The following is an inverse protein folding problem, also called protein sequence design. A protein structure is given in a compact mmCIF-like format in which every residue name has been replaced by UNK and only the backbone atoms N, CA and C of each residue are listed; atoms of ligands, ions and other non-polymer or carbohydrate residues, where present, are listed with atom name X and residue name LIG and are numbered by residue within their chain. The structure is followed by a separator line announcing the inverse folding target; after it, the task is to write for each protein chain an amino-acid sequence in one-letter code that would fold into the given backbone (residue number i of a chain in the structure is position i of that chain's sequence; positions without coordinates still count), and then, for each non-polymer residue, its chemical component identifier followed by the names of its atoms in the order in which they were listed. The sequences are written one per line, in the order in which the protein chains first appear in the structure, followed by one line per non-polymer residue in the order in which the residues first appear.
data_IF_874909383151
#
_entry.id   IF_874909383151
#
_cell.length_a   1.000
_cell.length_b   1.000
_cell.length_c   1.000
_cell.angle_alpha   90.00
_cell.angle_beta   90.00
_cell.angle_gamma   90.00
#
_symmetry.space_group_name_H-M   'P 1'
#
loop_
_entity.id
_entity.type
_entity.pdbx_description
1 polymer ?
#
# COMPACT_ATOMS: atom_id res chain seq x y z
N UNK A 1 -29.53 -20.24 13.07
CA UNK A 1 -28.50 -20.86 12.96
C UNK A 1 -27.22 -20.60 13.45
N UNK A 2 -26.42 -20.82 14.71
CA UNK A 2 -24.88 -20.35 14.81
C UNK A 2 -23.98 -20.90 13.83
N UNK A 3 -24.16 -20.15 12.70
CA UNK A 3 -22.96 -20.50 11.53
C UNK A 3 -21.66 -20.73 11.82
N UNK A 4 -21.17 -20.82 12.79
CA UNK A 4 -19.47 -21.37 13.13
C UNK A 4 -19.74 -22.71 13.86
N UNK A 5 -21.05 -23.30 14.14
CA UNK A 5 -21.10 -24.37 14.36
C UNK A 5 -21.61 -25.37 13.77
N UNK A 6 -21.23 -25.37 12.14
CA UNK A 6 -21.59 -25.97 11.25
C UNK A 6 -19.75 -26.38 10.90
N UNK A 7 -20.06 -28.04 10.38
CA UNK A 7 -18.53 -28.33 9.59
C UNK A 7 -18.48 -27.52 8.88
N UNK A 8 -16.91 -28.16 9.11
CA UNK A 8 -16.10 -26.77 7.83
C UNK A 8 -16.35 -26.31 6.62
N UNK A 9 -16.39 -28.13 6.29
CA UNK A 9 -17.04 -28.23 4.82
C UNK A 9 -18.18 -27.19 4.54
N UNK A 10 -19.39 -27.90 5.15
CA UNK A 10 -20.65 -26.76 5.27
C UNK A 10 -20.49 -25.64 5.07
N UNK A 11 -19.73 -25.05 5.95
CA UNK A 11 -19.21 -23.54 6.30
C UNK A 11 -18.88 -22.88 4.91
N UNK A 12 -17.76 -23.29 4.56
CA UNK A 12 -16.73 -23.28 3.07
C UNK A 12 -17.59 -23.43 2.05
N UNK A 13 -18.57 -24.42 1.94
CA UNK A 13 -19.81 -24.49 0.83
C UNK A 13 -20.88 -23.39 0.93
N UNK A 14 -21.01 -23.06 1.78
CA UNK A 14 -22.32 -21.53 2.21
C UNK A 14 -21.59 -20.44 1.60
N UNK A 15 -20.15 -20.41 2.36
CA UNK A 15 -19.52 -18.91 2.31
C UNK A 15 -19.00 -19.30 0.77
N UNK A 16 -18.94 -20.18 -0.35
CA UNK A 16 -18.69 -20.27 -1.51
C UNK A 16 -19.75 -19.85 -2.33
N UNK A 17 -21.03 -20.11 -2.07
CA UNK A 17 -21.98 -19.59 -2.45
C UNK A 17 -22.56 -17.84 -2.73
N UNK A 18 -22.29 -17.94 -1.15
CA UNK A 18 -22.62 -16.53 -0.35
C UNK A 18 -21.58 -15.76 -1.00
N UNK A 19 -20.51 -16.14 -2.29
CA UNK A 19 -18.80 -15.12 -2.08
C UNK A 19 -19.49 -14.91 -3.89
N UNK A 20 -19.99 -15.82 -4.28
CA UNK A 20 -20.18 -15.50 -5.92
C UNK A 20 -21.93 -15.02 -6.31
N UNK A 21 -22.40 -15.33 -5.05
CA UNK A 21 -24.57 -14.82 -5.08
C UNK A 21 -23.87 -13.23 -4.98
N UNK A 22 -23.01 -13.05 -4.13
CA UNK A 22 -23.00 -11.09 -3.80
C UNK A 22 -21.49 -10.69 -4.63
N UNK A 23 -20.63 -11.23 -5.34
CA UNK A 23 -19.81 -10.35 -5.66
C UNK A 23 -18.37 -10.23 -4.49
N UNK A 24 -17.51 -9.56 -5.29
CA UNK A 24 -16.05 -9.73 -4.67
C UNK A 24 -16.06 -8.46 -3.34
N UNK A 25 -16.64 -7.38 -3.84
CA UNK A 25 -16.67 -6.10 -2.44
C UNK A 25 -17.61 -6.68 -1.56
N UNK A 26 -18.48 -7.89 -1.53
CA UNK A 26 -19.10 -8.21 -0.08
C UNK A 26 -18.64 -9.37 0.28
N UNK A 27 -17.87 -10.52 -0.35
CA UNK A 27 -17.05 -11.07 0.11
C UNK A 27 -16.15 -11.11 1.13
N UNK A 28 -15.38 -9.54 0.36
CA UNK A 28 -14.66 -9.09 1.24
C UNK A 28 -14.76 -8.50 2.05
N UNK A 29 -15.75 -7.67 2.79
CA UNK A 29 -16.19 -7.34 3.89
C UNK A 29 -16.81 -8.54 4.78
N UNK A 30 -16.84 -10.09 4.79
CA UNK A 30 -17.15 -10.85 5.20
C UNK A 30 -15.99 -10.91 6.43
N UNK A 31 -14.67 -10.82 5.85
CA UNK A 31 -13.35 -10.60 6.44
C UNK A 31 -13.75 -9.50 8.43
N UNK A 32 -14.27 -8.78 8.02
CA UNK A 32 -14.43 -8.21 9.40
C UNK A 32 -15.30 -8.56 10.20
N UNK A 33 -15.84 -9.78 10.07
CA UNK A 33 -16.43 -10.38 11.19
C UNK A 33 -15.72 -11.05 12.52
N UNK A 34 -14.32 -11.61 12.10
CA UNK A 34 -13.43 -11.86 12.81
C UNK A 34 -12.52 -12.38 12.07
N UNK A 35 -11.43 -12.77 13.05
CA UNK A 35 -10.10 -13.84 12.25
C UNK A 35 -10.33 -14.89 11.73
N UNK A 36 -11.24 -15.82 11.88
CA UNK A 36 -11.35 -16.86 11.28
C UNK A 36 -12.30 -16.74 10.08
N UNK A 37 -13.49 -15.78 9.59
CA UNK A 37 -14.02 -15.01 8.38
C UNK A 37 -13.16 -14.59 7.28
N UNK A 38 -12.06 -13.99 8.08
CA UNK A 38 -10.77 -13.23 7.67
C UNK A 38 -9.92 -14.11 6.52
N UNK A 39 -9.87 -15.15 7.43
CA UNK A 39 -8.55 -16.06 6.53
C UNK A 39 -9.35 -17.01 5.80
N UNK A 40 -10.61 -17.89 5.78
CA UNK A 40 -11.56 -18.20 5.26
C UNK A 40 -11.98 -17.61 4.06
N UNK A 41 -12.49 -16.73 3.85
CA UNK A 41 -12.84 -15.96 2.61
C UNK A 41 -11.52 -15.49 1.95
N UNK A 42 -10.30 -15.19 2.11
CA UNK A 42 -9.10 -15.59 1.42
C UNK A 42 -8.96 -16.92 0.95
N UNK A 43 -8.85 -17.75 1.81
CA UNK A 43 -8.61 -18.99 1.26
C UNK A 43 -9.66 -19.52 -0.20
N UNK A 44 -10.74 -19.33 0.15
CA UNK A 44 -11.95 -19.50 -0.79
C UNK A 44 -11.75 -18.64 -1.96
N UNK A 45 -11.46 -17.28 -2.03
CA UNK A 45 -10.82 -16.40 -2.82
C UNK A 45 -10.21 -17.33 -3.96
N UNK A 46 -9.11 -17.67 -3.49
CA UNK A 46 -8.00 -18.49 -3.97
C UNK A 46 -8.36 -19.66 -4.68
N UNK A 47 -9.69 -20.51 -4.15
CA UNK A 47 -10.12 -21.82 -4.84
C UNK A 47 -10.91 -21.47 -5.48
N UNK A 48 -11.60 -20.53 -5.73
CA UNK A 48 -12.86 -20.27 -6.24
C UNK A 48 -12.08 -19.56 -7.69
N UNK A 49 -10.78 -19.14 -7.80
CA UNK A 49 -10.33 -18.31 -8.61
C UNK A 49 -10.43 -16.89 -8.71
N UNK A 50 -11.36 -15.86 -7.56
CA UNK A 50 -11.71 -14.72 -8.18
C UNK A 50 -11.07 -13.70 -8.80
N UNK A 51 -9.54 -14.02 -8.09
CA UNK A 51 -8.61 -12.75 -8.59
C UNK A 51 -7.97 -13.01 -9.75
N UNK A 52 -8.34 -14.12 -10.29
CA UNK A 52 -7.63 -14.31 -11.75
C UNK A 52 -7.86 -13.60 -12.95
N UNK A 53 -9.11 -13.00 -12.90
CA UNK A 53 -9.42 -12.01 -13.92
C UNK A 53 -9.84 -10.70 -13.95
N UNK A 54 -9.60 -10.64 -12.49
CA UNK A 54 -9.44 -8.82 -11.40
C UNK A 54 -8.58 -7.80 -12.38
N UNK A 55 -8.91 -7.19 -12.51
CA UNK A 55 -7.69 -5.67 -13.15
C UNK A 55 -7.37 -4.84 -12.43
N UNK A 56 -6.77 -5.09 -11.23
CA UNK A 56 -6.35 -4.75 -9.91
C UNK A 56 -4.66 -5.04 -9.70
N UNK A 57 -4.16 -3.42 -9.69
CA UNK A 57 -2.47 -3.98 -10.14
C UNK A 57 -2.13 -4.80 -8.58
N UNK A 58 -1.25 -5.29 -8.59
CA UNK A 58 -0.85 -6.42 -7.59
C UNK A 58 -0.45 -5.49 -6.16
N UNK A 59 0.42 -4.68 -6.24
CA UNK A 59 0.94 -3.67 -5.54
C UNK A 59 -0.25 -2.55 -4.35
N UNK A 60 -1.59 -2.64 -4.89
CA UNK A 60 -3.13 -2.16 -4.56
C UNK A 60 -3.62 -3.66 -3.68
N UNK A 61 -3.22 -4.38 -3.68
CA UNK A 61 -4.04 -5.66 -2.82
C UNK A 61 -3.87 -5.53 -1.63
N UNK A 62 -2.45 -5.57 -1.36
CA UNK A 62 -1.58 -4.92 -0.15
C UNK A 62 -1.91 -6.70 0.45
N UNK A 63 -1.99 -7.03 1.88
CA UNK A 63 -1.76 -8.28 2.28
C UNK A 63 -3.05 -9.47 1.57
N UNK A 64 -3.65 -8.99 1.23
CA UNK A 64 -4.51 -9.78 0.53
C UNK A 64 -3.90 -10.45 -0.60
N UNK A 65 -3.85 -9.86 -1.35
CA UNK A 65 -3.00 -10.36 -2.52
C UNK A 65 -1.90 -10.90 -2.63
N UNK A 66 -1.18 -10.79 -1.64
CA UNK A 66 0.19 -11.78 -1.10
C UNK A 66 -0.20 -13.06 -0.92
N UNK A 67 -1.61 -13.14 -0.06
CA UNK A 67 -1.57 -14.16 0.57
C UNK A 67 -2.44 -14.88 -0.21
N UNK A 68 -3.11 -14.36 -1.35
CA UNK A 68 -4.02 -15.13 -2.83
C UNK A 68 -2.77 -15.93 -3.72
N UNK A 69 -1.79 -14.78 -3.87
CA UNK A 69 -0.47 -15.54 -4.74
C UNK A 69 0.02 -16.35 -3.60
N UNK A 70 0.24 -16.60 -2.55
CA UNK A 70 0.93 -17.44 -1.90
C UNK A 70 -0.18 -18.88 -1.82
N UNK A 71 -1.02 -18.47 -1.88
CA UNK A 71 -2.08 -20.02 -2.04
C UNK A 71 -1.79 -20.72 -3.20
N UNK A 72 -2.33 -19.98 -4.26
CA UNK A 72 -2.32 -20.03 -5.70
C UNK A 72 -1.27 -21.10 -6.19
N UNK A 73 0.42 -20.10 -5.83
CA UNK A 73 1.25 -20.91 -6.00
C UNK A 73 1.77 -22.10 -5.01
N UNK A 74 1.09 -22.31 -3.74
CA UNK A 74 0.73 -23.70 -3.03
C UNK A 74 -0.16 -24.92 -3.78
N UNK A 75 -0.89 -24.32 -4.21
CA UNK A 75 -2.03 -25.25 -4.82
C UNK A 75 -1.26 -26.24 -6.04
N UNK A 76 -1.58 -27.47 -5.64
CA UNK A 76 -0.89 -28.10 -6.77
C UNK A 76 -1.51 -28.49 -8.31
N UNK A 77 -2.28 -27.74 -8.36
CA UNK A 77 -3.09 -27.89 -9.97
C UNK A 77 -1.84 -26.95 -11.03
N UNK A 78 -1.55 -27.60 -11.90
CA UNK A 78 -0.83 -26.94 -13.03
C UNK A 78 -2.19 -25.76 -13.14
N UNK A 79 -1.22 -24.62 -13.26
CA UNK A 79 -2.32 -23.27 -13.72
C UNK A 79 -1.58 -23.63 -15.13
N UNK A 80 -2.35 -22.81 -15.89
CA UNK A 80 -1.64 -23.15 -17.29
C UNK A 80 -1.03 -21.33 -17.96
N UNK A 81 -0.56 -20.44 -16.24
CA UNK A 81 0.51 -19.47 -16.43
C UNK A 81 2.10 -19.73 -16.45
N UNK A 82 2.69 -19.60 -17.39
CA UNK A 82 4.07 -19.89 -17.98
C UNK A 82 4.21 -19.17 -16.26
N UNK A 83 4.09 -17.85 -16.10
CA UNK A 83 4.65 -16.77 -15.17
C UNK A 83 5.07 -17.87 -13.94
N UNK A 84 3.79 -17.88 -13.52
CA UNK A 84 3.56 -19.23 -11.87
C UNK A 84 4.87 -19.98 -11.99
N UNK A 85 4.55 -20.67 -12.88
CA UNK A 85 5.14 -22.12 -13.19
C UNK A 85 7.07 -21.30 -13.16
N UNK A 86 7.41 -20.29 -14.02
CA UNK A 86 8.75 -19.78 -13.37
C UNK A 86 8.55 -19.17 -12.20
N UNK A 87 8.10 -18.80 -11.28
CA UNK A 87 8.00 -18.64 -9.91
C UNK A 87 8.40 -19.89 -9.05
N UNK A 88 7.75 -20.76 -9.38
CA UNK A 88 8.16 -22.22 -9.12
C UNK A 88 9.17 -22.33 -9.48
N UNK A 89 9.86 -22.19 -9.98
CA UNK A 89 11.20 -22.69 -10.62
C UNK A 89 11.80 -21.92 -9.75
N UNK A 90 12.10 -20.55 -9.67
CA UNK A 90 12.84 -19.79 -8.98
C UNK A 90 12.99 -20.81 -7.55
N UNK A 91 11.38 -20.32 -6.83
CA UNK A 91 11.35 -21.11 -5.43
C UNK A 91 11.86 -22.20 -5.83
N UNK A 92 12.24 -23.49 -6.37
CA UNK A 92 12.81 -24.45 -6.63
C UNK A 92 14.17 -24.31 -6.23
N UNK A 93 14.95 -23.44 -7.41
CA UNK A 93 16.63 -23.33 -7.14
C UNK A 93 16.97 -22.65 -5.85
N UNK A 94 16.37 -21.51 -5.32
CA UNK A 94 16.39 -21.39 -3.81
C UNK A 94 16.60 -22.19 -3.32
N UNK A 95 15.38 -22.99 -2.78
CA UNK A 95 15.15 -24.71 -1.97
C UNK A 95 16.59 -25.45 -2.21
N UNK A 96 16.87 -25.66 -3.34
CA UNK A 96 17.67 -26.99 -3.67
C UNK A 96 19.12 -26.14 -2.83
N UNK A 97 19.48 -24.95 -3.01
CA UNK A 97 20.99 -24.16 -2.41
C UNK A 97 20.70 -24.41 -0.65
N UNK A 98 19.50 -24.31 -0.37
CA UNK A 98 19.40 -24.17 1.44
C UNK A 98 20.15 -25.73 1.86
N UNK A 99 20.10 -27.03 1.02
CA UNK A 99 20.25 -28.33 0.97
C UNK A 99 21.46 -28.72 1.11
N UNK A 100 22.67 -27.84 0.84
CA UNK A 100 23.59 -28.70 0.40
C UNK A 100 24.88 -28.42 1.68
N UNK A 101 23.83 -28.19 2.74
CA UNK A 101 24.79 -27.98 4.22
C UNK A 101 24.57 -28.44 5.11
N UNK A 102 23.91 -29.57 5.01
CA UNK A 102 23.63 -30.80 6.02
C UNK A 102 22.02 -31.40 5.94
N UNK A 103 22.33 -32.54 6.80
CA UNK A 103 21.02 -33.65 7.10
C UNK A 103 20.07 -32.98 6.90
N UNK A 104 19.17 -32.28 6.02
CA UNK A 104 17.93 -31.41 5.86
C UNK A 104 16.60 -32.63 5.92
N UNK A 105 15.86 -33.02 6.51
CA UNK A 105 14.94 -33.28 6.41
C UNK A 105 14.02 -33.22 5.36
N UNK A 106 12.66 -33.87 4.89
CA UNK A 106 12.10 -33.36 3.62
C UNK A 106 11.22 -33.20 3.91
N UNK A 107 10.64 -32.97 5.56
CA UNK A 107 9.92 -31.84 5.65
C UNK A 107 10.17 -30.39 6.19
N UNK A 108 11.85 -30.32 6.15
CA UNK A 108 12.90 -28.87 5.76
C UNK A 108 12.41 -28.25 4.57
N UNK A 109 12.92 -28.66 3.88
CA UNK A 109 12.39 -28.23 2.27
C UNK A 109 10.97 -28.24 1.73
N UNK A 110 10.23 -28.70 2.49
CA UNK A 110 8.77 -27.96 2.28
C UNK A 110 8.53 -26.64 2.96
N UNK A 111 9.12 -27.01 4.34
CA UNK A 111 8.85 -25.57 4.50
C UNK A 111 9.49 -24.29 4.05
N UNK A 112 10.72 -24.71 3.88
CA UNK A 112 11.90 -23.64 3.08
C UNK A 112 11.05 -23.07 1.52
N UNK A 113 10.34 -23.86 1.14
CA UNK A 113 9.88 -23.62 -0.29
C UNK A 113 8.21 -23.23 -0.12
N UNK A 114 7.62 -23.15 1.22
CA UNK A 114 6.37 -22.15 1.40
C UNK A 114 6.85 -21.05 2.10
N UNK A 115 8.05 -20.96 2.63
CA UNK A 115 8.67 -19.75 3.02
C UNK A 115 9.03 -19.10 1.89
N UNK A 116 9.99 -19.50 0.90
CA UNK A 116 10.11 -18.51 -0.07
C UNK A 116 8.90 -18.34 -1.03
N UNK A 117 8.19 -18.88 -1.56
CA UNK A 117 6.79 -18.62 -1.96
C UNK A 117 6.05 -17.49 -1.03
N UNK A 118 5.66 -17.49 0.25
CA UNK A 118 5.83 -16.30 0.86
C UNK A 118 6.37 -14.76 0.94
N UNK A 119 7.47 -14.99 0.81
CA UNK A 119 8.55 -14.26 0.31
C UNK A 119 7.98 -13.61 -0.73
N UNK A 120 8.54 -14.06 -2.01
CA UNK A 120 8.66 -13.93 -3.05
C UNK A 120 6.65 -13.42 -3.49
N UNK A 121 6.04 -13.47 -2.99
CA UNK A 121 4.43 -13.24 -2.64
C UNK A 121 4.15 -12.15 -2.46
N UNK A 122 4.86 -11.98 -1.00
CA UNK A 122 5.29 -10.52 -0.49
C UNK A 122 6.17 -9.32 -1.32
N UNK A 123 6.79 -9.94 -1.99
CA UNK A 123 8.05 -9.24 -2.68
C UNK A 123 7.09 -8.26 -3.79
N UNK A 124 5.73 -9.68 -4.47
CA UNK A 124 4.87 -8.79 -5.83
C UNK A 124 4.13 -8.36 -5.11
N UNK A 125 3.87 -8.32 -3.62
CA UNK A 125 2.30 -7.21 -3.28
C UNK A 125 3.07 -6.19 -2.99
N UNK A 126 4.53 -5.82 -3.10
CA UNK A 126 4.76 -4.77 -2.62
C UNK A 126 5.58 -3.53 -3.84
N UNK A 127 6.07 -4.25 -5.02
CA UNK A 127 6.76 -3.62 -6.07
C UNK A 127 6.14 -3.83 -7.28
N UNK A 128 5.11 -4.93 -7.67
CA UNK A 128 4.76 -5.27 -8.86
C UNK A 128 3.89 -4.70 -9.16
N UNK A 129 3.81 -3.39 -9.97
CA UNK A 129 2.56 -2.40 -10.76
C UNK A 129 2.33 -3.26 -11.79
N UNK A 130 2.05 -4.21 -11.99
CA UNK A 130 1.36 -4.82 -12.88
C UNK A 130 -0.59 -5.30 -12.78
N UNK A 131 -1.25 -5.92 -13.44
CA UNK A 131 -2.38 -6.59 -12.56
C UNK A 131 -2.32 -7.54 -12.34
N UNK A 132 -3.40 -7.90 -11.37
CA UNK A 132 -3.11 -8.97 -10.77
C UNK A 132 -3.67 -10.61 -12.27
N UNK A 133 -4.38 -9.96 -12.73
CA UNK A 133 -4.98 -10.58 -14.01
C UNK A 133 -3.73 -11.54 -15.26
N UNK A 134 -2.85 -10.47 -15.27
CA UNK A 134 -1.47 -10.74 -15.94
C UNK A 134 -0.27 -11.90 -15.34
N UNK A 135 -0.80 -12.03 -14.18
CA UNK A 135 0.06 -12.78 -13.70
C UNK A 135 -0.26 -14.35 -13.34
N UNK A 136 -1.77 -14.02 -13.74
CA UNK A 136 -2.62 -15.83 -13.35
C UNK A 136 -2.89 -16.12 -15.54
N UNK A 137 -3.25 -15.49 -15.88
CA UNK A 137 -3.83 -15.66 -17.37
C UNK A 137 -2.41 -15.25 -18.76
N UNK A 138 -1.74 -14.48 -18.46
CA UNK A 138 -0.24 -14.11 -19.55
C UNK A 138 0.08 -15.43 -19.84
N UNK A 139 0.22 -15.48 -21.24
CA UNK A 139 1.20 -16.80 -21.60
C UNK A 139 1.99 -16.28 -22.60
N UNK A 140 2.40 -15.51 -22.02
CA UNK A 140 3.74 -15.06 -22.33
C UNK A 140 5.23 -16.18 -22.16
N UNK A 141 5.75 -16.42 -22.78
CA UNK A 141 6.68 -17.53 -22.67
C UNK A 141 8.00 -16.84 -21.88
N UNK A 142 8.28 -16.48 -20.61
CA UNK A 142 9.58 -15.66 -19.89
C UNK A 142 10.96 -16.37 -20.34
N UNK A 143 11.36 -15.44 -21.25
CA UNK A 143 12.72 -15.98 -22.41
C UNK A 143 13.84 -16.26 -20.76
N UNK A 144 14.81 -16.91 -21.27
CA UNK A 144 15.63 -16.93 -20.64
C UNK A 144 16.19 -16.36 -19.76
N UNK A 145 16.87 -14.80 -20.26
CA UNK A 145 17.11 -13.70 -19.90
C UNK A 145 16.27 -13.31 -18.63
N UNK A 146 14.65 -13.05 -18.79
CA UNK A 146 14.00 -12.82 -17.81
C UNK A 146 13.83 -13.90 -16.69
N UNK A 147 13.96 -15.10 -16.53
CA UNK A 147 14.18 -15.98 -15.72
C UNK A 147 15.28 -15.73 -14.62
N UNK A 148 16.93 -15.66 -15.34
CA UNK A 148 18.18 -15.16 -14.54
C UNK A 148 17.72 -14.03 -14.21
N UNK A 149 16.92 -12.93 -14.29
CA UNK A 149 16.55 -11.92 -13.88
C UNK A 149 15.71 -11.61 -12.86
N UNK A 150 14.93 -12.52 -13.14
CA UNK A 150 14.03 -12.96 -11.66
C UNK A 150 14.54 -13.84 -10.96
N UNK A 151 15.16 -14.78 -10.94
CA UNK A 151 16.10 -15.59 -10.11
C UNK A 151 16.90 -14.54 -8.91
N UNK A 152 17.95 -13.49 -10.12
CA UNK A 152 18.77 -13.03 -9.36
C UNK A 152 18.36 -12.26 -8.66
N UNK A 153 16.75 -11.17 -8.92
CA UNK A 153 16.09 -10.94 -7.92
C UNK A 153 15.54 -10.99 -6.67
N UNK A 154 14.67 -12.56 -6.68
CA UNK A 154 14.57 -13.60 -5.81
C UNK A 154 15.66 -13.60 -4.58
N UNK A 155 16.99 -13.88 -5.41
CA UNK A 155 18.27 -14.26 -4.50
C UNK A 155 18.24 -12.91 -3.79
N UNK A 156 18.06 -11.92 -4.36
CA UNK A 156 18.95 -10.52 -3.55
C UNK A 156 18.02 -10.52 -2.99
N UNK A 157 16.85 -10.52 -2.55
CA UNK A 157 15.42 -10.39 -1.69
C UNK A 157 15.74 -11.52 -0.68
N UNK A 158 16.41 -12.49 -0.71
CA UNK A 158 15.85 -13.67 0.23
C UNK A 158 17.69 -14.10 0.93
N UNK A 159 18.36 -13.07 0.35
CA UNK A 159 19.98 -13.07 0.86
C UNK A 159 20.69 -14.67 0.99
N UNK A 160 20.72 -14.88 -0.91
CA UNK A 160 21.30 -15.84 -1.16
C UNK A 160 22.10 -15.11 -2.22
N UNK A 161 23.08 -15.51 -1.23
CA UNK A 161 24.74 -14.11 -2.01
C UNK A 161 25.52 -15.04 -2.95
N UNK A 162 25.67 -16.48 -2.61
CA UNK A 162 25.89 -17.42 -4.03
C UNK A 162 25.16 -17.03 -5.31
N UNK A 163 23.81 -17.50 -4.90
CA UNK A 163 23.00 -17.30 -6.60
C UNK A 163 23.36 -15.93 -6.99
N UNK A 164 23.54 -15.11 -6.31
CA UNK A 164 23.77 -13.30 -6.57
C UNK A 164 24.74 -13.43 -7.27
N UNK A 165 26.12 -14.10 -6.45
CA UNK A 165 27.41 -13.96 -7.35
C UNK A 165 27.62 -15.00 -8.30
N UNK A 166 26.80 -16.06 -8.51
CA UNK A 166 26.97 -16.66 -9.65
C UNK A 166 26.21 -15.94 -11.21
N UNK A 167 24.85 -15.35 -10.91
CA UNK A 167 24.03 -14.49 -11.28
C UNK A 167 24.55 -13.24 -12.18
N UNK A 168 25.40 -12.47 -11.57
CA UNK A 168 25.83 -10.93 -11.28
C UNK A 168 26.75 -11.13 -12.72
N UNK A 169 27.53 -11.94 -12.82
CA UNK A 169 28.73 -11.94 -13.64
C UNK A 169 28.10 -12.23 -15.18
N UNK A 170 26.73 -13.06 -15.36
CA UNK A 170 26.35 -13.10 -16.42
C UNK A 170 25.28 -12.28 -16.56
N UNK A 171 24.34 -11.74 -15.90
CA UNK A 171 23.69 -10.09 -16.00
C UNK A 171 23.96 -9.22 -16.86
N UNK A 172 25.45 -8.78 -16.10
CA UNK A 172 26.15 -7.87 -16.65
C UNK A 172 26.19 -7.83 -18.21
N UNK A 173 26.32 -8.50 -18.88
CA UNK A 173 25.90 -8.93 -20.44
C UNK A 173 24.63 -8.92 -21.09
N UNK A 174 23.38 -9.04 -19.94
CA UNK A 174 22.00 -8.48 -20.81
C UNK A 174 21.64 -7.73 -20.81
N UNK A 175 20.75 -7.94 -21.55
CA UNK A 175 20.02 -6.20 -21.81
C UNK A 175 18.61 -5.94 -21.00
N UNK A 176 18.43 -7.75 -20.29
CA UNK A 176 16.78 -7.30 -19.08
C UNK A 176 17.32 -6.37 -17.70
N UNK A 177 16.48 -4.94 -18.36
CA UNK A 177 16.11 -3.94 -16.99
C UNK A 177 15.33 -4.18 -15.95
N UNK A 178 14.39 -5.13 -16.22
CA UNK A 178 13.30 -4.95 -15.54
C UNK A 178 12.37 -6.32 -15.18
N UNK A 179 12.20 -7.58 -14.58
CA UNK A 179 11.45 -8.80 -14.47
C UNK A 179 10.35 -8.42 -13.79
N UNK A 180 9.79 -9.60 -13.22
CA UNK A 180 9.04 -9.84 -12.81
C UNK A 180 8.67 -9.33 -11.46
N UNK A 181 9.64 -9.49 -10.62
CA UNK A 181 9.62 -8.88 -9.04
C UNK A 181 10.05 -7.68 -9.28
N UNK A 182 10.69 -6.79 -10.18
CA UNK A 182 11.27 -5.41 -10.10
C UNK A 182 12.88 -6.15 -10.49
N UNK A 183 13.69 -4.77 -9.55
CA UNK A 183 15.35 -4.95 -9.43
C UNK A 183 16.03 -5.64 -8.71
N UNK A 184 17.18 -6.38 -9.05
CA UNK A 184 17.67 -6.83 -7.59
C UNK A 184 17.89 -6.03 -6.46
N UNK A 185 18.50 -4.74 -6.89
CA UNK A 185 19.05 -3.75 -5.97
C UNK A 185 17.76 -3.27 -4.43
N UNK A 186 16.41 -3.06 -5.91
CA UNK A 186 15.67 -2.54 -4.78
C UNK A 186 15.36 -3.84 -3.86
N UNK A 187 15.19 -5.24 -4.56
CA UNK A 187 15.05 -6.13 -3.46
C UNK A 187 16.26 -6.63 -2.64
N UNK A 188 17.43 -6.18 -2.70
CA UNK A 188 18.18 -6.37 -1.66
C UNK A 188 17.86 -5.51 -0.38
N UNK A 189 17.71 -3.88 -1.11
CA UNK A 189 17.22 -2.75 0.24
C UNK A 189 16.16 -3.53 0.74
N UNK A 190 14.87 -3.46 0.55
CA UNK A 190 13.75 -4.03 1.19
C UNK A 190 13.99 -5.34 1.89
N UNK A 191 14.51 -6.50 1.57
CA UNK A 191 15.07 -7.28 2.47
C UNK A 191 16.17 -7.02 3.42
N UNK A 192 16.81 -5.77 2.99
CA UNK A 192 17.72 -5.45 3.96
C UNK A 192 19.15 -6.49 3.91
N UNK A 193 19.37 -7.07 2.93
CA UNK A 193 20.58 -7.72 2.83
C UNK A 193 21.37 -6.38 2.42
N UNK A 194 22.24 -6.09 3.45
CA UNK A 194 23.93 -5.22 3.09
C UNK A 194 24.78 -6.01 2.14
N UNK A 195 25.03 -7.54 2.52
CA UNK A 195 26.24 -7.80 1.91
C UNK A 195 26.01 -8.51 0.27
N UNK A 196 24.58 -8.30 -0.10
CA UNK A 196 24.10 -8.80 -1.42
C UNK A 196 23.87 -7.45 -2.10
N UNK A 197 23.24 -6.09 -1.02
CA UNK A 197 23.59 -5.05 -1.77
C UNK A 197 24.53 -4.78 -2.23
N UNK A 198 25.89 -4.67 -1.60
CA UNK A 198 26.83 -3.99 -1.19
C UNK A 198 27.89 -4.45 -2.97
N UNK A 199 27.47 -6.57 -3.41
CA UNK A 199 27.80 -7.08 -4.09
C UNK A 199 27.31 -6.38 -5.37
N UNK A 200 26.17 -6.24 -5.67
CA UNK A 200 25.07 -5.72 -6.45
C UNK A 200 25.92 -3.97 -7.19
N UNK A 201 26.13 -3.19 -5.92
CA UNK A 201 26.72 -1.97 -6.38
C UNK A 201 28.25 -2.06 -6.40
N UNK A 202 28.91 -2.46 -5.96
CA UNK A 202 30.48 -3.11 -6.48
C UNK A 202 30.63 -3.16 -7.93
N UNK A 203 29.47 -4.37 -8.34
CA UNK A 203 29.36 -4.93 -9.87
C UNK A 203 29.02 -3.73 -10.49
N UNK A 204 27.94 -2.95 -9.99
CA UNK A 204 27.48 -1.38 -11.32
C UNK A 204 28.84 -0.61 -11.57
N UNK A 205 29.53 -0.71 -10.21
CA UNK A 205 30.51 0.47 -10.57
C UNK A 205 31.59 -0.01 -11.78
N UNK A 206 31.73 -1.03 -11.93
CA UNK A 206 32.79 -2.04 -13.07
C UNK A 206 32.60 -2.12 -14.60
N UNK A 207 30.40 -1.91 -14.48
CA UNK A 207 29.87 -1.46 -15.23
C UNK A 207 29.69 -0.16 -16.23
N UNK A 208 30.31 0.97 -16.09
CA UNK A 208 30.10 2.27 -16.27
C UNK A 208 28.66 2.76 -15.92
N UNK A 209 28.05 2.34 -15.51
CA UNK A 209 26.48 2.90 -15.45
C UNK A 209 26.99 3.69 -14.40
N UNK A 210 26.84 5.31 -14.16
CA UNK A 210 26.94 6.23 -13.40
C UNK A 210 26.24 5.63 -12.17
N UNK A 211 27.36 5.61 -11.14
CA UNK A 211 26.77 4.78 -9.60
C UNK A 211 25.88 5.66 -8.89
N UNK A 212 26.03 7.33 -9.18
CA UNK A 212 25.37 7.67 -8.23
C UNK A 212 23.86 7.86 -8.46
N UNK A 213 23.52 7.07 -9.64
CA UNK A 213 21.58 7.70 -9.95
C UNK A 213 21.40 6.38 -9.17
N UNK A 214 22.10 4.61 -9.44
CA UNK A 214 21.07 3.18 -8.33
C UNK A 214 21.80 4.22 -6.77
N UNK A 215 22.66 4.56 -6.53
CA UNK A 215 22.47 4.59 -5.39
C UNK A 215 21.76 5.66 -4.26
N UNK A 216 21.34 6.59 -5.05
CA UNK A 216 20.60 7.49 -4.75
C UNK A 216 19.12 6.84 -4.66
N UNK A 217 18.38 6.05 -5.45
CA UNK A 217 17.47 5.16 -5.63
C UNK A 217 17.17 4.12 -4.75
N UNK A 218 18.91 3.68 -4.07
CA UNK A 218 18.74 2.71 -2.82
C UNK A 218 18.25 3.80 -1.98
N UNK A 219 19.14 4.80 -1.46
CA UNK A 219 18.49 5.12 -0.68
C UNK A 219 17.23 5.76 -0.38
N UNK A 220 16.54 6.63 -1.15
CA UNK A 220 15.18 6.86 -1.64
C UNK A 220 14.75 5.33 -1.18
N UNK A 221 15.02 4.05 -1.83
CA UNK A 221 13.77 3.38 -1.30
C UNK A 221 14.18 2.34 0.14
N UNK A 222 15.48 2.94 0.83
CA UNK A 222 15.35 2.57 1.92
C UNK A 222 14.83 2.76 3.29
N UNK A 223 14.70 4.33 2.78
CA UNK A 223 14.26 5.88 3.82
C UNK A 223 12.95 5.40 3.35
N UNK A 224 12.27 5.19 2.31
CA UNK A 224 10.58 4.91 2.55
C UNK A 224 10.18 3.82 3.05
N UNK A 225 11.33 2.51 2.59
CA UNK A 225 10.96 1.43 3.64
C UNK A 225 11.17 1.55 5.35
N UNK A 226 11.40 2.79 5.82
CA UNK A 226 11.54 3.13 7.10
C UNK A 226 12.82 2.06 7.49
N UNK A 227 13.98 1.44 6.61
CA UNK A 227 15.06 0.35 6.84
C UNK A 227 15.99 1.71 7.29
N UNK A 228 16.23 1.97 8.91
CA UNK A 228 17.28 2.86 8.96
C UNK A 228 18.87 2.14 8.99
N UNK A 229 18.99 0.66 9.27
CA UNK A 229 20.54 -0.07 8.77
C UNK A 229 20.57 0.05 7.50
N UNK A 230 19.86 0.28 5.93
CA UNK A 230 19.79 0.09 5.08
C UNK A 230 20.44 1.47 4.83
N UNK A 231 19.95 2.80 4.72
CA UNK A 231 19.90 3.81 5.27
C UNK A 231 21.41 3.97 5.95
N UNK A 232 21.47 3.73 7.03
CA UNK A 232 23.00 4.34 7.88
C UNK A 232 23.95 3.48 6.77
N UNK A 233 24.17 2.79 6.54
CA UNK A 233 24.95 1.62 5.83
C UNK A 233 25.75 2.34 4.19
N UNK A 234 24.57 2.73 3.40
CA UNK A 234 24.33 3.45 1.90
C UNK A 234 24.96 5.01 2.50
N UNK A 235 24.43 5.61 3.62
CA UNK A 235 25.45 6.92 4.15
C UNK A 235 26.83 7.05 4.86
N UNK A 236 27.30 5.73 5.67
CA UNK A 236 28.21 5.63 5.67
C UNK A 236 29.44 4.95 4.35
N UNK A 237 28.78 4.18 3.86
CA UNK A 237 29.68 4.11 2.89
C UNK A 237 30.42 4.35 1.91
N UNK A 238 29.61 5.60 1.35
CA UNK A 238 29.47 5.93 -0.24
C UNK A 238 29.00 7.63 -0.07
N UNK A 239 28.40 7.93 1.01
CA UNK A 239 27.93 9.66 0.64
C UNK A 239 28.74 10.65 0.63
N UNK A 240 30.17 10.63 1.07
CA UNK A 240 31.16 11.47 0.68
C UNK A 240 31.38 11.61 -0.80
N UNK A 241 31.39 10.53 -1.52
CA UNK A 241 32.24 10.60 -3.16
C UNK A 241 30.42 10.44 -3.74
N UNK A 242 29.68 9.98 -3.73
CA UNK A 242 28.44 9.88 -4.35
C UNK A 242 27.80 11.09 -4.20
N UNK A 243 27.87 12.37 -3.29
CA UNK A 243 27.39 13.14 -3.23
C UNK A 243 28.18 14.51 -4.37
N UNK A 244 27.21 15.36 -5.07
CA UNK A 244 27.42 16.14 -6.08
C UNK A 244 26.99 17.42 -5.14
N UNK A 245 27.25 18.53 -4.82
CA UNK A 245 27.04 19.73 -4.79
C UNK A 245 26.24 20.69 -6.08
N UNK A 246 25.22 19.90 -5.98
CA UNK A 246 24.33 19.98 -7.68
C UNK A 246 23.07 20.52 -6.43
N UNK A 247 22.30 21.15 -7.65
CA UNK A 247 20.50 20.83 -7.53
C UNK A 247 20.21 19.67 -7.52
N UNK A 248 20.26 18.83 -8.43
CA UNK A 248 20.04 17.15 -8.49
C UNK A 248 19.97 16.75 -7.25
N UNK A 249 21.17 16.63 -6.65
CA UNK A 249 21.63 15.59 -5.32
C UNK A 249 20.76 16.40 -4.05
N UNK A 250 20.59 17.45 -4.25
CA UNK A 250 19.93 18.24 -2.65
C UNK A 250 18.47 18.00 -3.19
N UNK A 251 17.67 17.89 -4.26
CA UNK A 251 16.65 17.36 -4.06
C UNK A 251 16.28 15.94 -4.18
N UNK A 252 17.28 14.95 -4.99
CA UNK A 252 17.05 13.27 -3.87
C UNK A 252 17.81 13.73 -2.85
N UNK A 253 18.31 14.18 -1.83
CA UNK A 253 18.25 14.16 -0.62
C UNK A 253 17.21 14.55 0.18
N UNK A 254 16.08 15.59 -0.40
CA UNK A 254 15.18 15.69 0.16
C UNK A 254 14.24 15.00 0.13
N UNK A 255 14.25 13.68 -1.30
CA UNK A 255 13.57 12.77 -1.40
C UNK A 255 13.66 11.73 -0.28
N UNK A 256 15.07 11.40 -0.07
CA UNK A 256 15.15 10.18 0.60
C UNK A 256 14.60 11.02 2.09
N UNK A 257 14.29 12.52 2.57
CA UNK A 257 13.73 12.42 3.65
C UNK A 257 12.19 12.09 3.63
N UNK A 258 11.79 11.82 2.70
CA UNK A 258 10.13 11.34 2.93
C UNK A 258 10.49 9.69 3.36
N UNK A 259 10.53 9.41 4.48
CA UNK A 259 10.23 8.38 5.34
C UNK A 259 8.91 8.65 6.17
N UNK A 260 8.76 6.96 6.35
CA UNK A 260 7.81 7.80 7.92
C UNK A 260 8.21 6.89 9.24
N UNK A 261 9.54 6.72 9.21
CA UNK A 261 10.31 6.46 10.38
C UNK A 261 11.37 7.60 11.29
N UNK A 262 10.58 8.55 11.99
CA UNK A 262 11.05 9.50 12.70
C UNK A 262 12.86 9.36 13.13
N UNK A 263 13.40 7.66 13.58
CA UNK A 263 14.88 7.88 14.09
C UNK A 263 15.52 7.97 11.91
N UNK A 264 14.99 7.66 11.15
CA UNK A 264 15.57 7.47 9.89
C UNK A 264 15.35 8.67 9.50
N UNK A 265 14.62 9.65 9.45
CA UNK A 265 14.41 11.36 9.32
C UNK A 265 15.50 11.78 9.77
N UNK A 266 15.76 11.52 11.41
CA UNK A 266 16.69 12.17 12.28
C UNK A 266 17.95 12.04 11.95
N UNK A 267 18.19 10.42 11.44
CA UNK A 267 20.15 10.08 10.67
C UNK A 267 20.06 10.97 9.25
N UNK A 268 19.04 10.80 8.36
CA UNK A 268 19.10 11.87 7.36
C UNK A 268 19.53 13.08 7.38
N UNK A 269 18.88 13.51 8.78
CA UNK A 269 18.91 15.16 8.80
C UNK A 269 20.58 15.32 9.73
N UNK A 270 21.04 14.13 10.11
CA UNK A 270 22.55 14.26 10.65
C UNK A 270 23.58 14.35 9.39
N UNK A 271 23.42 13.97 8.52
CA UNK A 271 23.92 13.99 6.92
C UNK A 271 23.58 15.28 5.91
N UNK A 272 22.55 16.15 6.56
CA UNK A 272 21.82 17.03 5.63
C UNK A 272 22.96 17.80 4.79
N UNK A 273 23.10 17.46 3.46
CA UNK A 273 24.31 18.64 2.79
C UNK A 273 24.02 19.72 3.07
N UNK A 274 25.01 20.50 3.41
CA UNK A 274 25.08 22.14 3.44
C UNK A 274 25.28 22.53 2.11
N UNK A 275 25.16 23.77 1.60
CA UNK A 275 25.63 24.65 0.44
C UNK A 275 26.86 25.05 0.75
N UNK A 276 27.36 25.62 1.82
CA UNK A 276 28.72 26.32 2.27
C UNK A 276 29.63 25.49 3.04
N UNK A 277 29.21 24.11 3.65
CA UNK A 277 30.19 23.37 4.91
C UNK A 277 30.05 23.58 5.92
N UNK A 278 28.95 24.10 6.38
CA UNK A 278 28.51 24.07 8.02
C UNK A 278 28.01 23.10 8.51
N UNK A 279 27.59 22.72 9.48
CA UNK A 279 26.83 21.32 9.84
C UNK A 279 25.20 21.72 9.94
N UNK A 280 24.30 21.28 9.72
CA UNK A 280 22.97 21.40 9.83
C UNK A 280 22.04 23.09 8.80
N UNK A 281 22.02 22.89 7.99
CA UNK A 281 20.95 23.53 7.19
C UNK A 281 19.06 23.19 7.87
N UNK A 282 18.46 24.21 8.19
CA UNK A 282 17.23 23.83 8.91
C UNK A 282 16.33 23.55 7.45
N UNK A 283 15.22 22.55 7.95
CA UNK A 283 14.40 22.79 6.07
C UNK A 283 13.84 24.12 6.02
N UNK A 284 13.85 24.07 5.17
CA UNK A 284 12.41 25.50 4.60
C UNK A 284 11.38 25.27 4.78
N UNK A 285 10.54 26.27 4.97
CA UNK A 285 8.54 26.10 5.22
C UNK A 285 8.70 24.84 3.79
N UNK A 286 8.68 25.07 3.01
CA UNK A 286 8.26 24.42 1.29
C UNK A 286 8.88 23.11 1.88
N UNK A 287 9.97 22.88 2.31
CA UNK A 287 10.89 21.53 2.31
C UNK A 287 9.89 21.02 3.28
N UNK A 288 9.26 21.43 4.32
CA UNK A 288 8.82 20.47 5.67
C UNK A 288 7.12 20.58 5.19
N UNK A 289 6.48 21.68 4.19
CA UNK A 289 5.36 21.40 4.06
C UNK A 289 5.34 20.10 3.27
N UNK A 290 6.16 19.75 2.25
CA UNK A 290 6.52 18.83 0.93
C UNK A 290 6.80 17.70 2.04
N UNK A 291 7.09 17.08 3.00
CA UNK A 291 7.70 16.26 4.12
C UNK A 291 5.98 16.07 4.59
N UNK A 292 5.29 16.57 5.21
CA UNK A 292 4.45 17.21 6.01
C UNK A 292 3.05 16.02 5.58
N UNK A 293 2.79 16.68 3.73
CA UNK A 293 2.46 15.81 2.97
C UNK A 293 2.42 14.91 2.99
N UNK A 294 3.78 14.16 2.35
CA UNK A 294 3.72 12.80 2.21
C UNK A 294 3.65 11.86 3.45
N UNK A 295 3.64 12.95 4.98
CA UNK A 295 3.66 11.63 6.36
C UNK A 295 2.15 11.76 6.60
N UNK A 296 1.35 13.19 5.85
CA UNK A 296 -0.14 12.73 6.46
C UNK A 296 -0.93 12.05 5.23
N UNK A 297 0.19 11.87 3.91
CA UNK A 297 -0.71 10.89 2.67
C UNK A 297 -0.73 9.27 3.44
N UNK A 298 0.37 8.91 4.17
CA UNK A 298 0.91 7.90 4.27
C UNK A 298 -0.05 7.23 5.59
N UNK A 299 -0.23 8.22 6.08
CA UNK A 299 -1.16 7.95 7.79
C UNK A 299 0.23 7.96 8.72
N UNK A 300 1.54 8.31 8.62
CA UNK A 300 2.22 8.28 9.65
C UNK A 300 2.15 9.72 10.51
N UNK A 301 1.67 9.21 11.71
CA UNK A 301 0.97 9.81 12.62
C UNK A 301 2.51 10.82 13.34
N UNK A 302 3.25 9.53 14.27
CA UNK A 302 4.43 10.11 14.92
C UNK A 302 5.17 11.38 13.59
N UNK A 303 5.58 11.05 12.32
CA UNK A 303 6.10 11.59 11.73
C UNK A 303 5.13 12.91 11.36
N UNK A 304 4.11 13.28 11.33
CA UNK A 304 3.55 14.09 11.11
C UNK A 304 3.79 14.94 12.30
N UNK A 305 3.59 14.31 13.96
CA UNK A 305 4.01 15.18 14.95
C UNK A 305 5.01 15.97 15.39
N UNK A 306 6.25 14.48 14.75
CA UNK A 306 7.94 15.29 14.58
C UNK A 306 8.01 16.17 13.86
N UNK A 307 7.44 16.32 12.54
CA UNK A 307 7.70 17.30 11.71
C UNK A 307 6.67 18.72 12.29
N UNK A 308 5.93 18.41 12.86
CA UNK A 308 5.07 19.61 13.25
C UNK A 308 5.84 20.12 14.63
N UNK A 309 6.65 19.26 15.53
CA UNK A 309 7.34 19.57 16.50
C UNK A 309 8.89 19.98 16.18
N UNK A 310 9.60 20.69 14.91
CA UNK A 310 10.66 20.92 14.51
C UNK A 310 10.38 22.49 14.78
N UNK A 311 11.58 23.11 15.45
CA UNK A 311 11.70 24.51 15.77
C UNK A 311 12.11 24.86 14.23
N UNK A 312 11.56 26.21 13.97
CA UNK A 312 11.62 26.93 12.62
C UNK A 312 12.72 27.79 13.40
N UNK A 313 14.13 27.43 12.49
CA UNK A 313 15.25 28.34 13.33
C UNK A 313 15.44 29.76 13.44
N UNK A 314 14.96 30.24 13.07
CA UNK A 314 14.87 31.87 12.35
C UNK A 314 13.67 32.45 13.13
N UNK A 315 13.66 33.46 14.29
CA UNK A 315 12.93 34.15 15.13
C UNK A 315 13.52 35.55 13.75
N UNK A 316 12.55 35.86 13.51
CA UNK A 316 12.83 37.11 12.48
C UNK A 316 12.16 37.21 11.00
N UNK A 317 12.20 36.14 10.48
CA UNK A 317 10.98 36.34 8.82
C UNK A 317 9.71 35.88 9.66
N UNK A 318 9.00 36.44 9.04
CA UNK A 318 7.39 36.03 8.98
C UNK A 318 7.44 34.63 8.58
N UNK A 319 7.59 33.73 8.76
CA UNK A 319 7.26 32.36 7.99
C UNK A 319 6.28 31.83 8.11
N UNK A 320 6.02 31.83 6.34
CA UNK A 320 4.91 31.54 6.04
C UNK A 320 4.26 30.27 6.50
N UNK A 321 3.12 30.26 7.28
CA UNK A 321 1.97 29.61 7.85
C UNK A 321 2.32 27.91 7.02
N UNK A 322 2.93 27.21 7.73
CA UNK A 322 3.14 25.60 7.13
C UNK A 322 2.12 25.51 6.65
N UNK A 323 2.22 25.38 5.17
CA UNK A 323 0.30 24.66 4.57
C UNK A 323 0.48 23.62 5.11
N UNK A 324 -0.94 23.53 5.82
CA UNK A 324 -1.25 22.02 6.58
C UNK A 324 -2.74 22.06 5.72
N UNK A 325 -3.48 22.80 4.44
CA UNK A 325 -4.47 21.64 4.25
C UNK A 325 -4.25 21.17 3.36
N UNK A 326 -2.80 21.08 2.31
CA UNK A 326 -3.04 19.95 1.64
C UNK A 326 -2.77 18.72 2.25
N UNK A 327 -1.45 18.63 3.67
CA UNK A 327 -1.81 17.39 4.58
C UNK A 327 -2.84 17.20 5.17
N UNK A 328 -4.11 18.02 5.78
CA UNK A 328 -5.43 17.92 6.30
C UNK A 328 -6.16 17.34 5.11
N UNK A 329 -6.45 17.62 4.01
CA UNK A 329 -7.05 17.19 2.76
C UNK A 329 -6.50 16.00 2.05
N UNK A 330 -5.14 15.62 2.67
CA UNK A 330 -4.48 14.27 1.81
C UNK A 330 -5.38 12.91 3.50
N UNK A 331 -5.02 13.76 4.45
CA UNK A 331 -5.59 12.81 5.35
C UNK A 331 -6.81 12.31 5.37
N UNK A 332 -7.92 12.99 4.60
CA UNK A 332 -9.18 12.78 3.90
C UNK A 332 -9.11 11.58 3.11
N UNK A 333 -8.70 11.96 2.10
CA UNK A 333 -8.81 11.18 0.48
C UNK A 333 -8.09 10.50 0.58
N UNK A 334 -6.72 10.21 1.02
CA UNK A 334 -6.46 8.72 0.30
C UNK A 334 -6.53 7.26 0.91
N UNK A 335 -6.45 6.01 0.52
CA UNK A 335 -6.74 5.13 1.39
C UNK A 335 -5.83 4.65 2.62
N UNK A 336 -6.18 4.18 3.63
CA UNK A 336 -5.23 3.84 4.50
C UNK A 336 -4.54 2.38 4.09
N UNK A 337 -3.32 2.58 3.60
CA UNK A 337 -2.46 1.35 3.45
C UNK A 337 -2.29 0.56 4.21
N UNK A 338 -2.14 -0.53 4.39
CA UNK A 338 -2.29 -1.11 5.14
C UNK A 338 -1.01 -1.41 6.27
N UNK A 339 0.32 -1.03 5.70
CA UNK A 339 1.89 -0.64 5.77
C UNK A 339 1.45 0.27 6.97
N UNK A 340 0.78 1.00 6.94
CA UNK A 340 1.35 2.63 7.40
C UNK A 340 0.21 2.95 8.35
N UNK A 341 -0.50 2.34 9.11
CA UNK A 341 -1.25 2.31 9.95
C UNK A 341 -2.40 3.47 10.05
N UNK A 342 -3.70 3.37 10.92
CA UNK A 342 -5.00 3.40 10.26
C UNK A 342 -4.68 5.17 11.17
N UNK A 343 -3.54 6.09 11.47
CA UNK A 343 -3.69 7.00 11.97
C UNK A 343 -4.23 8.05 11.59
N UNK A 344 -4.82 8.30 10.68
CA UNK A 344 -5.88 9.35 9.92
C UNK A 344 -6.52 10.70 11.06
N UNK A 345 -7.03 9.67 11.62
CA UNK A 345 -7.82 10.19 12.96
C UNK A 345 -7.02 11.16 13.82
N UNK A 346 -5.75 10.80 14.27
CA UNK A 346 -4.57 11.18 14.28
C UNK A 346 -4.19 12.13 14.21
N UNK A 347 -4.06 11.99 12.94
CA UNK A 347 -3.39 13.21 12.19
C UNK A 347 -4.62 13.91 12.06
N UNK A 348 -5.82 14.30 11.94
CA UNK A 348 -6.68 15.13 11.56
C UNK A 348 -6.71 15.85 13.06
N UNK A 349 -6.63 15.27 14.38
CA UNK A 349 -6.66 15.93 15.15
C UNK A 349 -5.78 16.54 15.62
N UNK A 350 -4.38 16.57 14.98
CA UNK A 350 -3.09 17.16 15.19
C UNK A 350 -2.98 18.57 14.63
N UNK A 351 -3.52 18.24 13.25
CA UNK A 351 -3.67 19.12 11.99
C UNK A 351 -4.12 20.47 12.82
N UNK A 352 -5.51 19.66 12.78
CA UNK A 352 -6.45 20.83 13.24
C UNK A 352 -6.42 21.49 14.69
N UNK A 353 -5.92 20.81 15.65
CA UNK A 353 -5.05 21.13 16.62
C UNK A 353 -3.94 22.78 16.57
N UNK A 354 -3.36 22.39 15.44
CA UNK A 354 -1.85 23.26 15.20
C UNK A 354 -2.60 24.14 14.35
N UNK A 355 -4.01 24.53 14.00
CA UNK A 355 -4.78 25.29 13.37
C UNK A 355 -4.94 25.44 11.80
N UNK A 356 -4.66 24.07 11.54
CA UNK A 356 -5.69 23.69 9.67
C UNK A 356 -6.95 23.96 10.20
N UNK A 357 -7.50 24.53 9.34
CA UNK A 357 -8.61 24.33 8.80
C UNK A 357 -10.03 23.97 8.11
N UNK A 358 -10.52 22.90 8.17
CA UNK A 358 -11.16 22.48 7.42
C UNK A 358 -12.08 23.06 6.51
N UNK A 359 -11.86 22.89 4.78
CA UNK A 359 -12.39 23.38 3.87
C UNK A 359 -13.26 22.66 2.97
N UNK A 360 -13.69 23.25 1.63
CA UNK A 360 -14.69 22.12 0.55
C UNK A 360 -15.17 21.16 1.29
N UNK A 361 -14.91 19.84 0.45
CA UNK A 361 -15.72 18.83 0.56
C UNK A 361 -14.63 17.61 0.96
N UNK A 362 -14.15 17.81 2.64
CA UNK A 362 -13.19 17.23 3.33
C UNK A 362 -13.66 15.62 3.84
N UNK A 363 -15.39 16.34 4.07
CA UNK A 363 -16.21 15.44 5.21
C UNK A 363 -16.44 14.37 3.69
N UNK A 364 -16.95 14.67 3.00
CA UNK A 364 -17.52 13.78 1.17
C UNK A 364 -16.02 12.88 1.12
N UNK A 365 -15.08 13.01 1.34
CA UNK A 365 -13.69 12.47 0.85
C UNK A 365 -13.69 11.73 1.78
N UNK A 366 -13.85 12.03 3.30
CA UNK A 366 -13.58 11.21 4.12
C UNK A 366 -14.70 9.82 4.52
N UNK A 367 -15.72 10.29 4.27
CA UNK A 367 -16.99 9.68 3.90
C UNK A 367 -16.98 8.77 2.72
N UNK A 368 -16.68 8.66 1.88
CA UNK A 368 -16.30 7.85 0.36
C UNK A 368 -15.44 7.15 0.55
N UNK A 369 -14.52 7.34 1.81
CA UNK A 369 -13.19 5.89 2.65
C UNK A 369 -13.97 5.37 3.55
N UNK A 370 -15.20 5.74 4.13
CA UNK A 370 -15.52 4.88 5.12
C UNK A 370 -15.12 5.22 6.60
N UNK A 371 -14.38 6.44 6.45
CA UNK A 371 -13.61 6.79 7.76
C UNK A 371 -14.41 7.61 8.61
N UNK A 372 -15.19 6.68 9.10
CA UNK A 372 -16.02 6.71 10.60
C UNK A 372 -15.22 8.09 11.54
N UNK A 373 -14.12 7.36 12.26
CA UNK A 373 -13.74 8.50 12.90
C UNK A 373 -12.95 9.83 12.38
N UNK A 374 -12.45 9.83 11.25
CA UNK A 374 -12.01 11.18 10.63
C UNK A 374 -13.61 12.20 10.24
N UNK A 375 -14.72 11.55 9.91
CA UNK A 375 -16.11 12.51 9.63
C UNK A 375 -16.65 13.16 11.00
N UNK A 376 -16.76 12.27 11.68
CA UNK A 376 -17.28 12.64 13.18
C UNK A 376 -16.28 13.69 13.82
N UNK A 377 -14.45 13.62 13.75
CA UNK A 377 -13.91 14.78 13.90
C UNK A 377 -14.04 15.86 12.93
N UNK A 378 -14.41 15.91 11.77
CA UNK A 378 -14.36 17.22 10.88
C UNK A 378 -15.85 17.86 11.35
N UNK A 379 -16.96 16.44 11.65
CA UNK A 379 -18.08 17.46 11.85
C UNK A 379 -18.21 17.83 13.36
N UNK A 380 -17.44 17.52 14.22
CA UNK A 380 -17.05 18.11 15.61
C UNK A 380 -16.46 19.81 15.34
N UNK A 381 -15.48 19.84 14.38
CA UNK A 381 -15.15 21.10 13.74
C UNK A 381 -16.05 21.73 13.00
N UNK A 382 -17.35 21.43 12.75
CA UNK A 382 -18.55 22.40 12.09
C UNK A 382 -18.27 22.41 10.58
N UNK A 383 -17.48 20.73 10.21
CA UNK A 383 -17.81 20.86 8.81
C UNK A 383 -19.39 20.74 8.18
N UNK A 384 -19.93 21.29 7.59
CA UNK A 384 -21.64 20.86 7.16
C UNK A 384 -21.78 19.32 6.30
N UNK A 385 -22.50 18.29 7.24
CA UNK A 385 -22.52 16.75 6.16
C UNK A 385 -23.26 16.73 5.22
N UNK A 386 -24.32 18.31 4.65
CA UNK A 386 -24.45 18.10 3.40
C UNK A 386 -24.03 18.85 2.06
N UNK A 387 -21.85 18.99 2.85
CA UNK A 387 -21.32 19.73 1.42
C UNK A 387 -21.14 18.07 0.46
N UNK A 388 -20.90 18.26 -0.90
CA UNK A 388 -20.30 17.32 -2.03
C UNK A 388 -19.65 18.46 -3.22
N UNK A 389 -18.40 17.76 -3.63
CA UNK A 389 -17.92 18.24 -4.44
C UNK A 389 -18.37 17.53 -5.81
N UNK A 390 -18.71 18.45 -6.65
CA UNK A 390 -19.37 17.53 -7.97
C UNK A 390 -18.40 16.96 -8.80
N UNK A 391 -18.27 16.05 -9.29
CA UNK A 391 -17.66 14.89 -9.95
C UNK A 391 -17.58 14.77 -11.32
N UNK A 392 -16.50 15.96 -12.12
CA UNK A 392 -16.75 15.46 -13.15
C UNK A 392 -17.23 14.69 -14.04
N UNK A 393 -18.70 14.23 -15.14
CA UNK A 393 -19.02 12.82 -15.18
C UNK A 393 -20.37 12.52 -14.93
N UNK A 394 -20.41 12.42 -13.50
CA UNK A 394 -21.38 12.45 -12.73
C UNK A 394 -22.40 13.73 -13.04
N UNK A 395 -23.53 13.42 -13.14
CA UNK A 395 -24.60 14.70 -12.78
C UNK A 395 -24.44 14.35 -10.96
N UNK A 396 -24.38 15.42 -10.21
CA UNK A 396 -24.55 15.62 -9.08
C UNK A 396 -24.74 14.89 -8.22
N UNK A 397 -24.60 14.23 -7.30
CA UNK A 397 -24.25 14.38 -5.69
C UNK A 397 -22.87 12.83 -5.31
N UNK A 398 -22.48 13.48 -4.19
CA UNK A 398 -21.75 12.97 -3.85
C UNK A 398 -22.09 13.11 -2.18
N UNK A 399 -22.86 13.74 -1.65
CA UNK A 399 -23.53 13.66 0.06
C UNK A 399 -22.67 12.79 0.52
N UNK A 400 -22.33 12.82 1.97
CA UNK A 400 -21.48 12.18 2.62
C UNK A 400 -22.63 11.01 3.05
N UNK A 401 -23.33 10.73 3.00
CA UNK A 401 -24.52 10.16 3.41
C UNK A 401 -24.39 8.80 2.18
N UNK A 402 -24.99 9.22 0.99
CA UNK A 402 -24.37 8.42 0.25
C UNK A 402 -23.34 7.59 -0.25
N UNK A 403 -22.17 8.16 0.13
CA UNK A 403 -21.27 7.40 0.43
C UNK A 403 -21.67 6.27 1.79
N UNK A 404 -21.71 6.57 2.53
CA UNK A 404 -22.60 5.45 3.76
C UNK A 404 -23.08 4.33 3.57
N UNK A 405 -23.99 4.99 2.33
CA UNK A 405 -25.35 3.70 1.96
C UNK A 405 -24.85 2.57 0.81
N UNK A 406 -23.68 3.56 -0.26
CA UNK A 406 -22.63 2.76 -0.82
C UNK A 406 -22.10 1.59 -0.59
N UNK A 407 -21.26 2.52 1.11
CA UNK A 407 -20.76 1.46 1.68
C UNK A 407 -21.10 0.23 2.56
N UNK A 408 -22.35 0.33 2.30
CA UNK A 408 -23.08 -0.33 3.27
C UNK A 408 -22.72 0.14 4.97
N UNK A 409 -22.13 1.13 5.79
CA UNK A 409 -21.64 1.36 6.39
C UNK A 409 -23.11 1.78 7.88
N UNK A 410 -23.72 1.43 8.37
CA UNK A 410 -24.82 1.47 9.29
C UNK A 410 -24.10 2.67 9.95
N UNK A 411 -23.12 2.29 11.06
CA UNK A 411 -22.63 3.14 11.89
C UNK A 411 -22.27 4.83 10.85
N UNK A 412 -21.75 4.96 10.29
CA UNK A 412 -21.19 6.36 9.40
C UNK A 412 -22.78 7.25 8.87
N UNK A 413 -24.02 5.77 8.47
CA UNK A 413 -25.28 6.65 8.09
C UNK A 413 -25.85 7.15 9.35
N UNK A 414 -26.01 6.20 10.32
CA UNK A 414 -26.33 7.29 11.20
C UNK A 414 -25.50 8.28 11.94
N UNK A 415 -24.10 7.90 12.12
CA UNK A 415 -23.27 9.58 12.37
C UNK A 415 -23.82 10.77 11.64
N UNK A 416 -24.39 10.90 10.19
CA UNK A 416 -24.30 11.36 9.58
C UNK A 416 -25.55 12.20 9.35
N UNK A 417 -26.49 11.34 9.93
CA UNK A 417 -28.16 11.66 10.32
C UNK A 417 -28.33 12.54 11.33
N UNK A 418 -27.15 11.99 12.34
CA UNK A 418 -27.20 12.59 13.66
C UNK A 418 -26.65 13.86 13.80
N UNK A 419 -25.46 14.48 13.09
CA UNK A 419 -25.08 15.85 12.42
C UNK A 419 -26.16 16.54 11.53
N UNK A 420 -26.97 16.47 11.00
CA UNK A 420 -27.88 17.02 10.40
C UNK A 420 -28.07 16.50 8.27
N UNK A 421 -27.96 15.15 8.29
CA UNK A 421 -27.54 14.83 6.85
C UNK A 421 -28.85 14.44 6.45
N UNK A 422 -29.45 15.28 5.49
CA UNK A 422 -30.74 15.15 4.40
C UNK A 422 -31.11 14.23 3.68
N UNK A 423 -32.28 13.78 4.12
CA UNK A 423 -32.43 12.28 2.45
C UNK A 423 -33.90 12.99 1.42
N UNK A 424 -33.86 14.11 1.52
CA UNK A 424 -35.54 14.68 1.03
C UNK A 424 -35.10 14.73 -0.55
N UNK A 425 -35.65 14.72 -1.31
CA UNK A 425 -36.01 14.69 -2.63
C UNK A 425 -34.66 14.07 -3.97
N UNK A 426 -33.81 14.44 -4.25
CA UNK A 426 -32.89 13.63 -5.08
C UNK A 426 -31.92 12.74 -4.31
N UNK A 427 -31.31 13.33 -3.21
CA UNK A 427 -30.92 11.53 -2.38
C UNK A 427 -30.54 11.33 -1.88
N UNK A 428 -32.31 11.13 -1.49
CA UNK A 428 -33.11 9.77 -0.64
C UNK A 428 -33.91 8.91 -1.75
N UNK A 429 -33.80 9.73 -3.44
CA UNK A 429 -33.99 8.70 -4.42
C UNK A 429 -33.01 7.67 -5.00
N UNK A 430 -31.48 9.36 -5.23
CA UNK A 430 -30.14 8.41 -5.49
C UNK A 430 -29.77 7.10 -4.29
N UNK A 431 -30.22 7.39 -3.34
CA UNK A 431 -29.65 6.71 -2.21
C UNK A 431 -30.69 5.62 -2.18
N UNK A 432 -31.52 5.72 -2.08
CA UNK A 432 -32.79 4.02 -2.33
C UNK A 432 -32.28 3.62 -3.69
N UNK A 433 -32.02 3.94 -4.56
CA UNK A 433 -32.20 3.33 -5.97
C UNK A 433 -30.97 2.63 -5.91
N UNK A 434 -29.55 3.01 -5.47
CA UNK A 434 -28.27 2.12 -5.41
C UNK A 434 -28.15 1.48 -4.17
N UNK A 435 -29.30 1.57 -2.98
CA UNK A 435 -29.50 0.44 -1.87
C UNK A 435 -30.43 -0.74 -2.60
N UNK A 436 -31.16 -0.32 -3.56
CA UNK A 436 -32.01 -1.74 -3.78
C UNK A 436 -30.64 -2.45 -5.37
N UNK A 437 -30.73 -1.51 -6.68
CA UNK A 437 -29.53 -1.95 -7.17
C UNK A 437 -28.32 -2.61 -6.51
N UNK A 438 -27.97 -2.73 -5.79
CA UNK A 438 -26.53 -3.17 -4.78
C UNK A 438 -27.44 -4.59 -3.73
N UNK A 439 -28.95 -4.23 -3.44
CA UNK A 439 -29.29 -5.49 -2.88
C UNK A 439 -28.89 -5.26 -1.74
N UNK A 440 -29.17 -3.79 -0.98
CA UNK A 440 -28.56 -3.62 0.51
C UNK A 440 -29.57 -3.59 1.43
N UNK A 441 -30.16 -4.58 2.17
CA UNK A 441 -31.09 -4.82 3.09
C UNK A 441 -31.06 -3.64 4.09
N UNK A 442 -30.13 -4.18 4.75
CA UNK A 442 -29.62 -2.83 5.73
C UNK A 442 -29.87 -1.63 5.90
N UNK A 443 -29.39 -1.26 4.63
CA UNK A 443 -29.67 0.50 3.90
C UNK A 443 -30.19 0.90 3.81
N UNK A 444 -31.61 -0.21 3.16
CA UNK A 444 -32.97 0.43 2.58
C UNK A 444 -33.93 0.16 4.02
N UNK A 445 -33.75 -0.56 5.14
CA UNK A 445 -34.17 -0.49 6.73
C UNK A 445 -34.19 0.77 6.97
N UNK A 446 -32.79 0.87 7.14
CA UNK A 446 -32.20 2.67 7.39
C UNK A 446 -32.63 3.95 6.58
N UNK A 447 -33.06 3.72 5.22
CA UNK A 447 -33.72 4.83 4.84
C UNK A 447 -35.03 4.73 5.00
N UNK A 448 -36.03 4.01 4.73
CA UNK A 448 -37.41 3.19 5.32
C UNK A 448 -37.19 4.04 6.70
N UNK A 449 -36.72 3.82 7.83
CA UNK A 449 -36.62 4.79 9.43
C UNK A 449 -36.71 5.95 9.30
N UNK A 450 -36.01 6.40 8.81
CA UNK A 450 -35.49 7.47 8.50
C UNK A 450 -36.48 9.04 7.47
N UNK A 451 -37.81 7.94 6.62
CA UNK A 451 -38.63 8.58 6.27
C UNK A 451 -38.67 8.42 4.94
N UNK A 452 -37.99 8.03 4.07
CA UNK A 452 -37.47 7.76 2.76
C UNK A 452 -38.56 7.01 1.81
N UNK A 453 -39.17 7.32 1.39
CA UNK A 453 -39.77 6.04 0.61
C UNK A 453 -38.90 5.03 -0.20
N UNK A 454 -39.60 3.96 0.21
CA UNK A 454 -38.64 2.75 -0.70
C UNK A 454 -39.31 1.98 -1.88
N UNK A 455 -40.46 2.03 -1.54
CA UNK A 455 -41.59 1.14 -2.23
C UNK A 455 -41.91 1.76 -3.97
N UNK A 456 -41.56 3.27 -4.00
CA UNK A 456 -42.25 3.54 -5.57
C UNK A 456 -41.48 4.04 -6.30
N UNK A 457 -40.01 3.55 -6.22
CA UNK A 457 -38.44 3.98 -7.05
C UNK A 457 -38.58 2.85 -8.24
N UNK A 458 -39.88 2.86 -9.51
CA UNK A 458 -39.42 2.06 -10.38
C UNK A 458 -37.84 1.89 -11.02
N UNK A 459 -37.63 0.77 -10.82
CA UNK A 459 -36.39 -0.01 -10.78
C UNK A 459 -36.08 -0.78 -11.72
N UNK A 460 -37.14 -1.40 -12.97
CA UNK A 460 -37.05 -2.23 -13.72
C UNK A 460 -36.67 -1.89 -15.13
N UNK A 461 -35.69 -1.64 -15.61
CA UNK A 461 -34.85 -1.66 -16.60
C UNK A 461 -33.62 -2.77 -16.24
#
# INVERSE_FOLDING_TARGET
MDILKLPLELFRAILAEAMLARGLTRALRLRLVNKFFAAEVVRMLAELKILDEVEVVICETGPIGAEYITRRLLSSQSTLSPRLDNIRQIVSRLTLEGAAGGDGSVVDSAERYSAYIGALSSLLAKRCSFYMKSLFTSQDSTADSIFEYDLLTAAAYTSKLSIVKELSDREANTRVTTGTFGNPYAAATLGGHLMVLDHLLQQAELHKNGPSGIWWTQLCSASQAGSRKVVEHLLTAKWSSSFKKNHSSFTKFHEALRTPDVDTFNLLMQFKPTSDGTIHEPLTGAQRASLLLFAATNGSTEMVAHLLGLRTPTAGEDLEQIDMQAPLSAACRYPAYPAYGSGFDAILRLLLQKGAKPKGDEIGRAAEKGRLGSVRILAEHGMDVKCGAATPGYRSLPTPIVSAVRLEHTKLFCLLMKHGAVLAGEVGVAATKLAKEEGLESMLALLEEHGVNTEDADWKM
#
